data_IF_121434060936
#
_entry.id   IF_121434060936
#
_cell.length_a   1.000
_cell.length_b   1.000
_cell.length_c   1.000
_cell.angle_alpha   90.00
_cell.angle_beta   90.00
_cell.angle_gamma   90.00
#
_symmetry.space_group_name_H-M   'P 1'
#
loop_
_entity.id
_entity.type
_entity.pdbx_description
1 polymer ?
#
# COMPACT_ATOMS: atom_id res chain seq x y z
N UNK A 1 89.81 -21.81 -77.90
CA UNK A 1 88.82 -23.17 -76.92
C UNK A 1 89.25 -22.23 -75.34
N UNK A 2 88.76 -21.86 -75.28
CA UNK A 2 89.54 -20.69 -74.15
C UNK A 2 89.64 -20.50 -72.83
N UNK A 3 91.17 -20.83 -72.76
CA UNK A 3 91.23 -21.54 -71.43
C UNK A 3 90.85 -20.11 -70.30
N UNK A 4 90.18 -19.07 -70.66
CA UNK A 4 89.42 -17.80 -69.77
C UNK A 4 88.26 -18.65 -69.51
N UNK A 5 87.80 -18.99 -70.38
CA UNK A 5 86.15 -19.72 -70.18
C UNK A 5 86.47 -20.85 -68.96
N UNK A 6 86.83 -21.80 -69.24
CA UNK A 6 87.18 -23.28 -67.80
C UNK A 6 87.94 -22.35 -66.93
N UNK A 7 88.53 -21.42 -66.92
CA UNK A 7 88.84 -20.78 -65.21
C UNK A 7 88.02 -20.14 -64.88
N UNK A 8 87.06 -19.22 -65.86
CA UNK A 8 85.98 -18.80 -65.43
C UNK A 8 84.65 -19.57 -64.52
N UNK A 9 84.56 -20.93 -65.64
CA UNK A 9 83.45 -21.56 -65.05
C UNK A 9 84.32 -22.36 -63.76
N UNK A 10 85.76 -23.07 -63.36
CA UNK A 10 86.19 -23.33 -62.17
C UNK A 10 85.88 -22.33 -60.96
N UNK A 11 86.17 -20.73 -61.46
CA UNK A 11 85.85 -19.92 -60.48
C UNK A 11 84.68 -19.77 -60.13
N UNK A 12 83.92 -19.90 -61.11
CA UNK A 12 82.40 -20.08 -60.60
C UNK A 12 81.54 -20.82 -59.51
N UNK A 13 82.52 -22.30 -60.19
CA UNK A 13 82.16 -23.00 -59.53
C UNK A 13 82.90 -23.00 -57.61
N UNK A 14 83.93 -23.11 -57.67
CA UNK A 14 84.27 -22.19 -55.91
C UNK A 14 83.82 -21.04 -55.22
N UNK A 15 83.29 -20.03 -56.30
CA UNK A 15 82.31 -19.48 -55.44
C UNK A 15 80.86 -20.31 -54.98
N UNK A 16 80.36 -20.88 -55.54
CA UNK A 16 79.01 -21.15 -55.47
C UNK A 16 79.01 -22.35 -54.41
N UNK A 17 80.50 -22.98 -54.68
CA UNK A 17 80.69 -24.16 -53.42
C UNK A 17 81.23 -23.28 -52.00
N UNK A 18 81.70 -22.27 -51.84
CA UNK A 18 81.63 -21.41 -51.10
C UNK A 18 80.49 -20.79 -50.11
N UNK A 19 79.92 -20.52 -51.19
CA UNK A 19 78.02 -19.81 -50.91
C UNK A 19 77.68 -21.16 -50.27
N UNK A 20 77.49 -22.11 -50.83
CA UNK A 20 76.52 -23.32 -50.44
C UNK A 20 77.03 -24.16 -49.22
N UNK A 21 79.04 -23.34 -48.74
CA UNK A 21 79.24 -23.74 -48.04
C UNK A 21 78.71 -23.18 -46.07
N UNK A 22 78.58 -21.54 -46.95
CA UNK A 22 77.91 -20.31 -46.12
C UNK A 22 76.97 -20.41 -45.76
N UNK A 23 76.11 -21.26 -46.60
CA UNK A 23 74.21 -21.31 -46.22
C UNK A 23 74.34 -22.56 -45.52
N UNK A 24 74.79 -23.44 -45.61
CA UNK A 24 74.96 -24.79 -44.82
C UNK A 24 75.35 -24.47 -43.29
N UNK A 25 76.61 -23.52 -43.38
CA UNK A 25 76.63 -23.29 -42.17
C UNK A 25 75.70 -22.23 -41.17
N UNK A 26 75.35 -21.57 -42.29
CA UNK A 26 74.06 -20.41 -41.44
C UNK A 26 72.88 -21.67 -40.69
N UNK A 27 72.39 -22.70 -41.48
CA UNK A 27 71.35 -23.88 -41.27
C UNK A 27 71.53 -24.06 -40.08
N UNK A 28 72.68 -24.87 -40.02
CA UNK A 28 73.35 -25.36 -38.82
C UNK A 28 73.57 -24.97 -37.76
N UNK A 29 73.63 -23.84 -37.65
CA UNK A 29 73.62 -22.47 -36.75
C UNK A 29 72.24 -22.21 -36.24
N UNK A 30 70.98 -22.50 -37.46
CA UNK A 30 69.94 -22.15 -36.90
C UNK A 30 69.71 -23.24 -36.34
N UNK A 31 69.40 -24.26 -36.63
CA UNK A 31 68.63 -25.82 -36.34
C UNK A 31 69.35 -26.02 -34.84
N UNK A 32 70.83 -25.67 -34.72
CA UNK A 32 71.41 -25.67 -33.03
C UNK A 32 70.47 -24.32 -32.36
N UNK A 33 70.44 -23.15 -32.87
CA UNK A 33 69.49 -22.40 -32.17
C UNK A 33 68.44 -22.38 -31.82
N UNK A 34 67.39 -23.57 -32.58
CA UNK A 34 65.88 -23.95 -32.42
C UNK A 34 65.86 -25.16 -31.39
N UNK A 35 66.95 -25.97 -31.99
CA UNK A 35 67.29 -26.94 -30.76
C UNK A 35 67.34 -26.92 -29.22
N UNK A 36 67.71 -25.52 -29.23
CA UNK A 36 68.57 -24.83 -27.50
C UNK A 36 67.53 -24.20 -27.12
N UNK A 37 66.40 -23.72 -27.69
CA UNK A 37 65.38 -23.15 -27.24
C UNK A 37 64.04 -23.93 -27.09
N UNK A 38 63.75 -25.20 -28.12
CA UNK A 38 62.98 -26.16 -27.83
C UNK A 38 63.67 -27.01 -26.16
N UNK A 39 65.13 -27.15 -25.97
CA UNK A 39 65.30 -27.57 -24.81
C UNK A 39 65.08 -26.73 -23.47
N UNK A 40 65.20 -25.17 -24.29
CA UNK A 40 64.51 -24.10 -23.04
C UNK A 40 63.35 -24.42 -22.54
N UNK A 41 62.58 -24.72 -23.49
CA UNK A 41 60.79 -24.26 -23.18
C UNK A 41 60.76 -25.93 -22.83
N UNK A 42 61.07 -27.07 -23.14
CA UNK A 42 60.95 -27.99 -22.31
C UNK A 42 61.35 -28.04 -21.17
N UNK A 43 62.39 -27.30 -20.87
CA UNK A 43 62.96 -27.16 -19.27
C UNK A 43 62.32 -26.58 -18.57
N UNK A 44 61.52 -25.60 -19.26
CA UNK A 44 60.46 -24.56 -18.54
C UNK A 44 59.39 -25.40 -18.02
N UNK A 45 58.68 -25.87 -19.20
CA UNK A 45 57.16 -26.64 -18.81
C UNK A 45 57.40 -27.99 -17.75
N UNK A 46 59.03 -28.21 -17.99
CA UNK A 46 59.59 -29.64 -17.18
C UNK A 46 59.18 -28.59 -15.63
N UNK A 47 60.08 -27.61 -15.56
CA UNK A 47 59.79 -26.94 -14.20
C UNK A 47 58.33 -25.92 -13.71
N UNK A 48 57.63 -25.67 -14.56
CA UNK A 48 56.43 -25.58 -14.20
C UNK A 48 55.31 -26.49 -14.22
N UNK A 49 55.57 -27.92 -14.64
CA UNK A 49 55.04 -29.00 -13.86
C UNK A 49 55.52 -29.53 -12.83
N UNK A 50 56.97 -29.34 -12.21
CA UNK A 50 57.63 -29.78 -10.88
C UNK A 50 57.10 -28.54 -9.74
N UNK A 51 57.28 -27.34 -10.08
CA UNK A 51 56.72 -26.24 -9.43
C UNK A 51 55.26 -26.08 -9.17
N UNK A 52 54.67 -26.80 -10.23
CA UNK A 52 52.91 -26.88 -9.78
C UNK A 52 52.77 -27.66 -7.84
N UNK A 53 52.05 -26.96 -7.12
CA UNK A 53 52.26 -27.53 -5.83
C UNK A 53 51.86 -29.05 -6.53
N UNK A 54 51.93 -29.32 -5.33
CA UNK A 54 51.84 -31.61 -5.55
C UNK A 54 50.75 -31.31 -5.69
N UNK A 55 50.16 -32.08 -6.55
CA UNK A 55 48.99 -32.53 -7.13
C UNK A 55 48.51 -32.99 -5.59
N UNK A 56 47.45 -31.82 -5.67
CA UNK A 56 46.29 -32.29 -4.14
C UNK A 56 46.27 -33.76 -4.14
N UNK A 57 46.92 -34.05 -2.72
CA UNK A 57 46.28 -35.70 -2.71
C UNK A 57 45.60 -36.38 -3.00
N UNK A 58 45.07 -37.31 -3.57
CA UNK A 58 44.22 -38.17 -4.00
C UNK A 58 42.72 -38.00 -2.35
N UNK A 59 43.30 -37.83 -1.30
CA UNK A 59 43.16 -37.93 0.20
C UNK A 59 42.12 -36.24 0.23
N UNK A 60 43.41 -35.01 -0.22
CA UNK A 60 42.65 -33.45 -0.38
C UNK A 60 41.79 -33.38 -1.24
N UNK A 61 41.38 -34.12 -2.16
CA UNK A 61 40.58 -34.03 -3.16
C UNK A 61 39.38 -34.38 -2.10
N UNK A 62 39.33 -35.57 -1.94
CA UNK A 62 37.83 -36.22 -1.50
C UNK A 62 37.72 -35.52 -0.79
N UNK A 63 38.70 -35.45 0.95
CA UNK A 63 38.37 -34.30 1.95
C UNK A 63 37.65 -32.70 1.23
N UNK A 64 37.82 -32.07 0.26
CA UNK A 64 36.86 -30.96 -0.67
C UNK A 64 35.72 -31.35 -0.99
N UNK A 65 35.79 -32.48 -1.66
CA UNK A 65 34.47 -33.06 -2.49
C UNK A 65 33.84 -33.09 -1.03
N UNK A 66 33.65 -33.60 0.28
CA UNK A 66 33.29 -34.06 0.94
C UNK A 66 32.76 -32.94 1.76
N UNK A 67 33.73 -31.86 2.04
CA UNK A 67 33.27 -30.73 2.38
C UNK A 67 32.27 -29.76 1.29
N UNK A 68 32.38 -30.09 0.18
CA UNK A 68 31.11 -29.57 -0.54
C UNK A 68 29.92 -29.68 -0.64
N UNK A 69 30.09 -31.36 -0.65
CA UNK A 69 29.27 -31.82 -0.32
C UNK A 69 28.03 -31.97 0.49
N UNK A 70 28.92 -31.69 1.86
CA UNK A 70 28.28 -31.21 3.13
C UNK A 70 27.40 -29.86 3.40
N UNK A 71 28.28 -28.88 2.30
CA UNK A 71 27.68 -27.42 2.36
C UNK A 71 26.39 -26.98 1.29
N UNK A 72 26.51 -28.24 0.13
CA UNK A 72 25.78 -28.12 -0.87
C UNK A 72 24.30 -28.55 -0.18
N UNK A 73 24.13 -29.75 1.06
CA UNK A 73 22.98 -30.31 1.46
C UNK A 73 22.70 -29.45 2.45
N UNK A 74 23.78 -28.71 3.51
CA UNK A 74 23.48 -27.32 4.11
C UNK A 74 22.33 -26.51 3.06
N UNK A 75 22.77 -26.08 2.37
CA UNK A 75 22.28 -25.10 1.40
C UNK A 75 20.78 -25.29 0.38
N UNK A 76 20.75 -26.93 0.57
CA UNK A 76 19.31 -27.70 0.05
C UNK A 76 18.26 -27.59 0.95
N UNK A 77 18.81 -27.92 1.98
CA UNK A 77 18.20 -27.74 3.34
C UNK A 77 17.26 -26.49 3.95
N UNK A 78 18.45 -25.32 3.55
CA UNK A 78 17.80 -24.05 3.68
C UNK A 78 16.98 -23.81 2.83
N UNK A 79 17.18 -23.88 1.44
CA UNK A 79 16.15 -24.00 0.35
C UNK A 79 14.46 -24.94 0.52
N UNK A 80 14.74 -25.67 1.27
CA UNK A 80 13.72 -26.42 1.58
C UNK A 80 12.79 -26.09 2.52
N UNK A 81 13.48 -25.07 3.73
CA UNK A 81 13.11 -24.80 4.35
C UNK A 81 12.12 -23.03 3.86
N UNK A 82 13.17 -22.55 3.21
CA UNK A 82 12.59 -21.23 2.73
C UNK A 82 11.05 -21.92 2.05
N UNK A 83 11.15 -22.83 0.63
CA UNK A 83 10.49 -23.39 0.31
C UNK A 83 8.57 -23.81 0.90
N UNK A 84 8.53 -24.45 2.53
CA UNK A 84 8.09 -24.81 2.94
C UNK A 84 7.39 -23.31 3.83
N UNK A 85 8.42 -22.55 4.28
CA UNK A 85 7.61 -21.05 4.92
C UNK A 85 6.97 -20.05 3.55
N UNK A 86 7.25 -20.00 2.13
CA UNK A 86 6.36 -19.75 1.63
C UNK A 86 5.03 -20.34 0.88
N UNK A 87 5.09 -21.81 1.03
CA UNK A 87 3.93 -22.23 1.07
C UNK A 87 2.85 -21.89 2.35
N UNK A 88 3.09 -21.85 3.35
CA UNK A 88 2.86 -21.96 4.37
C UNK A 88 2.18 -19.91 4.47
N UNK A 89 2.90 -19.21 4.11
CA UNK A 89 2.52 -17.47 4.06
C UNK A 89 1.37 -17.41 2.86
N UNK A 90 1.58 -18.26 1.67
CA UNK A 90 0.68 -18.13 0.78
C UNK A 90 -0.33 -18.88 1.23
N UNK A 91 -0.27 -20.07 2.04
CA UNK A 91 -1.87 -20.53 2.81
C UNK A 91 -2.57 -19.82 3.58
N UNK A 92 -1.85 -18.60 4.48
CA UNK A 92 -2.58 -17.92 5.02
C UNK A 92 -2.72 -16.60 4.25
N UNK A 93 -2.16 -16.19 3.31
CA UNK A 93 -2.99 -15.27 2.72
C UNK A 93 -3.84 -15.36 1.88
N UNK A 94 -4.45 -16.84 1.54
CA UNK A 94 -5.54 -17.37 0.87
C UNK A 94 -6.40 -17.24 2.25
N UNK A 95 -6.39 -17.52 3.50
CA UNK A 95 -7.29 -17.58 4.45
C UNK A 95 -7.38 -16.11 4.73
N UNK A 96 -6.70 -15.13 4.76
CA UNK A 96 -7.15 -13.98 4.75
C UNK A 96 -8.27 -13.20 3.81
N UNK A 97 -7.68 -13.98 2.45
CA UNK A 97 -8.42 -13.39 0.92
C UNK A 97 -9.71 -14.16 0.95
N UNK A 98 -9.89 -14.72 2.00
CA UNK A 98 -11.43 -15.73 2.01
C UNK A 98 -12.17 -14.60 3.27
N UNK A 99 -11.71 -14.68 4.12
CA UNK A 99 -12.16 -13.51 5.09
C UNK A 99 -12.44 -12.06 4.69
N UNK A 100 -11.26 -11.60 3.65
CA UNK A 100 -11.64 -10.29 3.76
C UNK A 100 -13.12 -10.33 2.42
N UNK A 101 -12.96 -11.22 1.40
CA UNK A 101 -14.50 -11.28 0.42
C UNK A 101 -15.27 -11.73 1.27
N UNK A 102 -15.50 -12.75 2.24
CA UNK A 102 -16.81 -12.73 2.95
C UNK A 102 -16.87 -11.82 3.59
N UNK A 103 -16.27 -11.01 3.93
CA UNK A 103 -16.51 -9.63 4.93
C UNK A 103 -17.04 -8.38 3.63
N UNK A 104 -16.60 -8.67 2.33
CA UNK A 104 -17.00 -7.66 1.48
C UNK A 104 -18.30 -7.92 0.73
N UNK A 105 -18.35 -9.39 1.14
CA UNK A 105 -20.23 -9.98 0.74
C UNK A 105 -21.18 -9.08 1.80
N UNK A 106 -20.96 -9.83 3.12
CA UNK A 106 -21.82 -9.16 3.82
C UNK A 106 -22.00 -8.17 3.86
N UNK A 107 -21.08 -7.23 3.85
CA UNK A 107 -21.26 -5.36 4.03
C UNK A 107 -22.15 -4.91 2.58
N UNK A 108 -22.28 -5.83 1.27
CA UNK A 108 -22.40 -5.65 0.53
C UNK A 108 -24.64 -5.88 1.07
N UNK A 109 -24.23 -7.05 1.28
CA UNK A 109 -25.71 -7.55 1.33
C UNK A 109 -26.36 -6.94 2.95
N UNK A 110 -25.78 -6.66 3.49
CA UNK A 110 -25.90 -5.15 4.93
C UNK A 110 -26.61 -4.01 4.26
N UNK A 111 -25.71 -3.48 3.01
CA UNK A 111 -26.13 -2.30 2.21
C UNK A 111 -27.31 -2.53 1.61
N UNK A 112 -28.01 -3.46 1.02
CA UNK A 112 -28.70 -3.94 0.37
C UNK A 112 -29.76 -3.65 1.25
N UNK A 113 -29.41 -4.56 2.61
CA UNK A 113 -30.98 -4.34 3.85
C UNK A 113 -31.16 -3.14 3.61
N UNK A 114 -30.37 -2.08 4.03
CA UNK A 114 -30.67 -1.11 4.78
C UNK A 114 -31.29 0.01 3.72
N UNK A 115 -30.95 -0.22 2.38
CA UNK A 115 -31.62 0.09 1.25
C UNK A 115 -32.79 -0.05 1.18
N UNK A 116 -33.44 -1.49 1.10
CA UNK A 116 -34.53 -2.00 1.76
C UNK A 116 -35.49 -1.36 2.36
N UNK A 117 -34.38 -1.48 3.44
CA UNK A 117 -35.36 -0.52 4.71
C UNK A 117 -35.70 0.84 4.58
N UNK A 118 -35.14 1.73 4.24
CA UNK A 118 -34.99 3.32 3.56
C UNK A 118 -35.78 3.18 2.56
N UNK A 119 -36.35 2.56 1.79
CA UNK A 119 -37.67 2.35 0.59
C UNK A 119 -38.59 2.02 1.46
N UNK A 120 -38.79 1.22 2.11
CA UNK A 120 -39.97 0.70 2.77
C UNK A 120 -40.61 1.81 4.07
N UNK A 121 -39.64 2.50 4.52
CA UNK A 121 -39.84 3.86 5.55
C UNK A 121 -40.27 4.67 4.70
N UNK A 122 -39.61 4.99 3.67
CA UNK A 122 -39.79 6.24 2.82
C UNK A 122 -41.09 6.02 2.22
N UNK A 123 -42.01 4.91 1.67
CA UNK A 123 -43.29 4.60 1.70
C UNK A 123 -44.27 4.90 2.63
N UNK A 124 -43.80 4.40 3.53
CA UNK A 124 -44.72 4.50 5.46
C UNK A 124 -45.05 5.65 4.93
N UNK A 125 -43.62 6.76 5.00
CA UNK A 125 -43.50 8.30 5.37
C UNK A 125 -44.69 9.16 4.75
N UNK A 126 -44.61 8.44 3.06
CA UNK A 126 -45.17 8.90 2.17
C UNK A 126 -47.06 8.49 2.65
N UNK A 127 -47.16 7.59 2.73
CA UNK A 127 -48.96 6.96 3.48
C UNK A 127 -49.61 7.65 4.01
N UNK A 128 -48.94 7.49 4.84
CA UNK A 128 -48.82 8.49 6.25
C UNK A 128 -49.13 10.07 6.11
N UNK A 129 -48.21 10.88 5.55
CA UNK A 129 -48.64 12.35 4.87
C UNK A 129 -49.17 12.54 3.92
N UNK A 130 -49.81 11.68 3.63
CA UNK A 130 -51.13 11.88 2.52
C UNK A 130 -52.73 11.63 3.08
N UNK A 131 -52.40 11.24 4.28
CA UNK A 131 -53.15 10.69 5.03
C UNK A 131 -53.56 12.13 6.24
N UNK A 132 -52.46 12.42 6.84
CA UNK A 132 -52.52 13.56 7.16
C UNK A 132 -52.82 14.63 6.67
N UNK A 133 -52.71 14.94 5.28
CA UNK A 133 -53.01 15.89 4.54
C UNK A 133 -54.66 15.89 3.90
N UNK A 134 -54.78 14.89 4.42
CA UNK A 134 -56.67 14.26 3.95
C UNK A 134 -57.59 14.81 5.43
N UNK A 135 -57.01 14.75 6.21
CA UNK A 135 -57.02 15.09 7.44
C UNK A 135 -57.20 16.29 7.78
N UNK A 136 -56.19 17.14 7.61
CA UNK A 136 -56.15 18.98 7.20
C UNK A 136 -56.85 19.47 6.17
N UNK A 137 -57.28 18.86 5.11
CA UNK A 137 -58.23 19.08 4.15
C UNK A 137 -59.82 19.02 4.71
N UNK A 138 -60.03 17.93 5.53
CA UNK A 138 -61.43 18.01 6.07
C UNK A 138 -61.08 18.70 7.06
N UNK A 139 -60.35 19.24 8.32
CA UNK A 139 -60.31 20.13 9.32
C UNK A 139 -60.50 21.31 8.90
N UNK A 140 -60.14 21.78 7.77
CA UNK A 140 -60.34 23.48 6.92
C UNK A 140 -61.64 23.49 6.52
N UNK A 141 -62.07 22.22 5.86
CA UNK A 141 -63.15 22.32 5.38
C UNK A 141 -64.37 22.83 6.56
N UNK A 142 -64.21 21.83 7.83
CA UNK A 142 -65.03 22.06 9.03
C UNK A 142 -64.79 23.09 9.34
N UNK A 143 -63.41 23.90 9.29
CA UNK A 143 -63.49 25.22 10.11
C UNK A 143 -63.55 26.46 9.15
N UNK A 144 -64.01 26.28 7.69
CA UNK A 144 -64.92 27.33 6.87
C UNK A 144 -66.07 27.13 7.33
N UNK A 145 -66.54 25.77 7.70
CA UNK A 145 -68.03 25.68 7.96
C UNK A 145 -68.59 26.67 9.44
N UNK A 146 -67.78 25.84 10.49
CA UNK A 146 -68.11 26.66 11.60
C UNK A 146 -67.81 27.96 11.22
N UNK A 147 -66.71 28.40 10.51
CA UNK A 147 -66.80 30.05 10.43
C UNK A 147 -67.74 30.83 9.72
N UNK A 148 -67.97 30.19 8.74
CA UNK A 148 -69.41 30.37 8.55
C UNK A 148 -70.75 30.46 8.62
N UNK A 149 -70.91 29.24 9.46
CA UNK A 149 -71.90 29.06 10.29
C UNK A 149 -72.14 30.22 11.33
N UNK A 150 -71.27 30.51 11.93
CA UNK A 150 -70.75 31.59 13.17
C UNK A 150 -70.89 33.05 12.43
N UNK A 151 -70.73 33.22 11.17
CA UNK A 151 -70.79 34.77 10.38
C UNK A 151 -72.38 34.96 10.13
N UNK A 152 -73.07 33.82 9.48
CA UNK A 152 -74.61 33.78 9.57
C UNK A 152 -75.51 34.22 11.20
N UNK A 153 -74.61 33.58 11.41
CA UNK A 153 -75.63 34.26 13.02
C UNK A 153 -75.14 35.76 13.86
N UNK A 154 -74.19 35.73 13.79
CA UNK A 154 -73.30 37.12 13.54
C UNK A 154 -74.48 38.18 12.78
N UNK A 155 -74.51 38.16 11.58
CA UNK A 155 -75.22 39.27 11.00
C UNK A 155 -76.63 38.61 10.83
N UNK A 156 -76.96 37.76 11.79
CA UNK A 156 -78.60 37.73 11.82
C UNK A 156 -78.66 38.19 13.53
N UNK A 157 -77.76 38.41 13.93
CA UNK A 157 -77.78 39.05 15.43
C UNK A 157 -78.03 40.87 14.71
N UNK A 158 -76.49 41.09 14.25
CA UNK A 158 -76.43 42.63 14.23
C UNK A 158 -78.13 43.28 13.00
N UNK A 159 -78.60 42.23 12.65
CA UNK A 159 -80.13 42.56 11.38
C UNK A 159 -81.19 42.54 12.87
N UNK A 160 -81.08 41.98 14.16
CA UNK A 160 -81.95 42.44 14.90
C UNK A 160 -81.75 43.68 16.13
N UNK A 161 -80.60 44.13 15.99
CA UNK A 161 -80.02 44.96 17.19
C UNK A 161 -80.34 46.18 16.04
N UNK A 162 -80.07 46.01 14.94
CA UNK A 162 -80.56 47.49 13.52
C UNK A 162 -81.53 47.33 13.80
N UNK A 163 -82.69 46.84 14.02
CA UNK A 163 -84.48 46.77 13.69
C UNK A 163 -84.93 47.34 15.12
N UNK A 164 -84.19 46.80 16.46
CA UNK A 164 -84.57 47.50 17.70
C UNK A 164 -83.76 48.76 18.06
N UNK A 165 -82.88 49.16 16.71
CA UNK A 165 -82.18 50.64 17.53
C UNK A 165 -82.62 52.01 17.08
N UNK A 166 -83.88 51.50 16.46
CA UNK A 166 -84.30 53.11 15.61
C UNK A 166 -85.33 53.56 16.67
N UNK A 167 -86.03 53.20 17.63
CA UNK A 167 -86.38 53.49 18.64
C UNK A 167 -86.20 53.31 20.00
N UNK A 168 -85.38 54.84 20.47
CA UNK A 168 -85.71 55.06 22.09
C UNK A 168 -84.01 55.87 22.00
N UNK A 169 -84.06 57.09 21.86
CA UNK A 169 -83.57 58.42 22.37
C UNK A 169 -84.16 58.62 23.89
N UNK A 170 -83.26 58.71 24.77
CA UNK A 170 -83.15 59.52 25.72
C UNK A 170 -83.69 58.45 27.09
N UNK A 171 -82.72 58.56 27.61
CA UNK A 171 -82.52 58.52 28.92
C UNK A 171 -82.08 57.14 30.29
N UNK A 172 -80.71 57.42 30.64
CA UNK A 172 -80.47 56.87 31.50
C UNK A 172 -79.43 56.30 31.67
N UNK A 173 -78.48 57.42 32.55
CA UNK A 173 -77.34 57.18 32.72
C UNK A 173 -77.27 56.52 34.29
N UNK A 174 -76.81 55.35 34.18
CA UNK A 174 -76.24 54.78 35.27
C UNK A 174 -75.46 53.28 35.25
N UNK A 175 -73.88 53.53 35.15
CA UNK A 175 -73.09 52.37 36.23
C UNK A 175 -72.76 51.12 35.43
N UNK A 176 -71.87 50.75 34.79
CA UNK A 176 -70.89 49.54 34.63
C UNK A 176 -70.95 48.64 35.96
N UNK A 177 -70.84 47.44 35.25
CA UNK A 177 -70.17 46.54 36.20
C UNK A 177 -68.91 45.65 35.45
N UNK A 178 -68.25 45.94 36.40
CA UNK A 178 -66.69 45.14 35.77
C UNK A 178 -66.76 43.92 35.88
N UNK A 179 -67.03 42.52 34.90
CA UNK A 179 -66.89 41.54 34.71
C UNK A 179 -65.51 41.07 34.50
N UNK A 180 -63.75 41.32 34.37
CA UNK A 180 -63.33 40.75 34.20
C UNK A 180 -63.16 39.18 34.41
N UNK A 181 -63.13 38.78 33.27
CA UNK A 181 -62.79 37.09 32.87
C UNK A 181 -62.35 36.78 31.53
N UNK A 182 -60.91 37.63 31.28
CA UNK A 182 -59.97 36.66 30.46
C UNK A 182 -60.38 35.70 29.04
N UNK A 183 -60.47 36.44 27.53
CA UNK A 183 -59.50 35.85 26.68
C UNK A 183 -59.14 36.85 25.37
N UNK A 184 -57.91 37.15 25.78
CA UNK A 184 -57.36 38.32 25.16
C UNK A 184 -57.11 37.24 23.49
N UNK A 185 -57.26 37.95 22.04
CA UNK A 185 -56.57 37.64 20.87
C UNK A 185 -56.71 39.15 20.37
N UNK A 186 -55.74 39.84 20.79
CA UNK A 186 -55.97 40.96 20.23
C UNK A 186 -55.16 40.91 18.79
N UNK A 187 -55.26 41.31 17.69
CA UNK A 187 -54.91 41.58 16.27
C UNK A 187 -53.91 43.01 16.84
N UNK A 188 -52.58 42.31 16.98
CA UNK A 188 -51.66 43.48 16.59
C UNK A 188 -50.31 42.96 15.83
N UNK A 189 -49.89 44.20 14.85
CA UNK A 189 -48.49 43.89 13.87
C UNK A 189 -47.47 43.36 14.62
N UNK A 190 -46.69 42.92 13.67
CA UNK A 190 -45.03 42.33 13.52
C UNK A 190 -43.71 42.71 14.29
N UNK A 191 -43.63 42.18 15.68
CA UNK A 191 -42.03 42.60 15.55
C UNK A 191 -41.79 41.37 16.53
N UNK A 192 -40.52 41.03 15.89
CA UNK A 192 -39.68 40.16 16.58
C UNK A 192 -39.08 40.73 18.00
N UNK A 193 -39.41 39.47 18.66
CA UNK A 193 -38.42 39.36 20.23
C UNK A 193 -38.57 38.09 20.67
N UNK A 194 -37.40 36.82 20.48
CA UNK A 194 -37.01 35.82 21.47
C UNK A 194 -37.79 35.45 22.72
N UNK A 195 -38.59 34.87 22.56
CA UNK A 195 -39.09 33.57 23.89
C UNK A 195 -37.65 32.61 23.30
N UNK A 196 -36.45 32.05 24.13
CA UNK A 196 -35.81 31.22 24.53
C UNK A 196 -36.44 30.17 25.30
N UNK A 197 -36.43 29.11 24.57
CA UNK A 197 -36.83 27.49 25.04
C UNK A 197 -36.96 26.62 24.57
N UNK A 198 -36.60 26.07 22.97
CA UNK A 198 -36.45 24.80 22.77
C UNK A 198 -35.13 24.46 21.65
N UNK A 199 -34.30 25.10 22.01
CA UNK A 199 -33.08 24.33 21.68
C UNK A 199 -32.65 23.00 22.20
N UNK A 200 -32.57 21.98 21.65
CA UNK A 200 -32.37 21.26 21.89
C UNK A 200 -32.93 19.68 21.24
N UNK A 201 -33.34 19.68 19.81
CA UNK A 201 -33.79 18.55 19.13
C UNK A 201 -33.33 18.18 17.87
N UNK A 202 -32.74 19.33 17.43
CA UNK A 202 -31.91 19.21 16.16
C UNK A 202 -30.74 18.94 15.27
N UNK A 203 -30.28 18.12 16.36
CA UNK A 203 -28.67 18.10 16.19
C UNK A 203 -28.20 16.24 16.31
N UNK A 204 -28.88 15.93 16.63
CA UNK A 204 -28.73 14.36 17.08
C UNK A 204 -28.82 13.17 15.51
N UNK A 205 -29.10 13.15 14.35
CA UNK A 205 -29.57 12.70 13.23
C UNK A 205 -28.42 13.00 12.18
N UNK A 206 -27.55 13.32 11.97
CA UNK A 206 -25.95 13.65 11.42
C UNK A 206 -24.62 13.18 11.66
N UNK A 207 -24.59 11.79 13.00
CA UNK A 207 -23.38 11.58 13.13
C UNK A 207 -23.13 10.18 12.93
N UNK A 208 -24.06 9.90 12.26
CA UNK A 208 -23.94 8.47 11.38
C UNK A 208 -23.34 8.47 10.15
N UNK A 209 -22.41 9.32 9.63
CA UNK A 209 -21.61 9.60 8.76
C UNK A 209 -20.13 9.72 9.10
N UNK A 210 -19.10 8.79 8.82
CA UNK A 210 -17.85 9.15 9.45
C UNK A 210 -17.09 10.10 8.31
N UNK A 211 -16.80 11.44 9.60
CA UNK A 211 -16.13 12.21 8.33
C UNK A 211 -14.88 12.12 9.06
N UNK A 212 -14.53 10.64 7.96
CA UNK A 212 -12.93 10.29 8.03
C UNK A 212 -12.61 11.83 6.60
N UNK A 213 -11.87 12.53 7.02
CA UNK A 213 -11.36 13.31 5.79
C UNK A 213 -10.18 11.99 4.95
N UNK A 214 -11.00 10.94 3.89
CA UNK A 214 -10.47 10.67 3.03
C UNK A 214 -9.44 11.81 2.15
N UNK A 215 -8.27 11.53 3.11
CA UNK A 215 -7.03 12.20 2.01
C UNK A 215 -7.06 10.78 0.90
N UNK A 216 -7.23 11.54 -0.32
CA UNK A 216 -7.70 11.22 -1.53
C UNK A 216 -6.26 9.91 -1.63
N UNK A 217 -5.40 8.99 -2.31
CA UNK A 217 -4.25 8.47 -2.89
C UNK A 217 -3.30 9.66 -2.92
N UNK A 218 -2.09 9.37 -2.24
CA UNK A 218 -1.28 9.97 -2.42
C UNK A 218 -0.77 9.74 -3.23
N UNK A 219 -0.23 11.23 -4.02
CA UNK A 219 0.11 11.48 -5.27
C UNK A 219 1.28 10.40 -5.80
N UNK A 220 1.16 9.61 -7.22
CA UNK A 220 2.13 9.27 -6.89
C UNK A 220 3.73 9.56 -7.75
N UNK A 221 4.63 9.42 -6.53
CA UNK A 221 6.08 10.15 -6.65
C UNK A 221 5.95 9.73 -8.26
N UNK A 222 6.76 10.35 -9.42
CA UNK A 222 7.19 10.45 -10.68
C UNK A 222 7.99 9.40 -10.50
N UNK A 223 8.09 8.16 -11.39
CA UNK A 223 8.79 7.29 -11.39
C UNK A 223 10.38 7.94 -12.19
N UNK A 224 11.73 7.40 -11.36
CA UNK A 224 13.08 7.57 -12.03
C UNK A 224 12.88 7.21 -13.34
N UNK A 225 13.84 8.11 -14.19
CA UNK A 225 13.49 7.91 -15.55
C UNK A 225 14.24 6.54 -15.59
N UNK A 226 13.46 5.61 -16.84
CA UNK A 226 14.04 4.40 -17.27
C UNK A 226 15.68 4.31 -17.91
N UNK A 227 16.00 5.25 -18.08
CA UNK A 227 17.17 5.78 -18.88
C UNK A 227 18.11 5.45 -17.83
N UNK A 228 18.28 5.83 -16.74
CA UNK A 228 19.41 5.13 -15.33
C UNK A 228 19.70 4.54 -15.39
N UNK A 229 18.98 3.05 -15.92
CA UNK A 229 19.41 1.62 -16.34
C UNK A 229 20.02 1.04 -17.36
N UNK A 230 19.39 2.10 -18.52
CA UNK A 230 20.32 1.57 -19.77
C UNK A 230 21.26 1.65 -20.15
N UNK A 231 22.22 2.71 -19.31
CA UNK A 231 23.60 3.21 -19.60
C UNK A 231 24.20 1.69 -19.53
N UNK A 232 25.51 1.43 -20.38
CA UNK A 232 26.16 0.17 -20.41
C UNK A 232 26.88 1.03 -19.14
N UNK A 233 27.15 -0.26 -18.55
CA UNK A 233 28.07 -0.17 -16.89
C UNK A 233 29.42 -0.23 -17.34
N UNK A 234 29.85 0.73 -18.72
CA UNK A 234 31.52 0.82 -18.82
C UNK A 234 31.66 2.35 -18.35
N UNK A 235 31.53 2.66 -17.42
CA UNK A 235 31.78 4.41 -16.97
C UNK A 235 32.00 4.27 -15.61
N UNK A 236 31.26 3.70 -14.64
CA UNK A 236 31.51 4.09 -13.34
C UNK A 236 32.76 3.75 -12.59
N UNK A 237 34.05 3.51 -13.27
CA UNK A 237 34.72 3.80 -12.44
C UNK A 237 35.39 5.10 -11.56
N UNK A 238 34.07 5.20 -10.46
CA UNK A 238 35.43 6.51 -9.69
C UNK A 238 35.64 5.89 -8.58
N UNK A 239 37.27 6.58 -8.46
CA UNK A 239 37.65 6.23 -7.70
C UNK A 239 37.29 6.70 -5.95
N UNK A 240 37.00 5.47 -4.99
CA UNK A 240 36.86 6.21 -4.17
C UNK A 240 37.99 5.10 -3.18
N UNK A 241 38.91 6.30 -3.13
CA UNK A 241 40.17 6.17 -1.78
C UNK A 241 39.66 7.37 -1.18
N UNK A 242 38.87 6.78 0.11
CA UNK A 242 38.92 7.67 1.48
C UNK A 242 38.98 6.86 2.84
N UNK A 243 39.94 6.58 2.82
CA UNK A 243 40.44 6.52 4.55
C UNK A 243 39.10 5.67 5.58
N UNK A 244 39.43 4.85 5.49
CA UNK A 244 39.42 4.18 7.27
C UNK A 244 40.18 2.95 7.22
N UNK A 245 41.53 3.39 7.59
CA UNK A 245 42.29 2.79 8.30
C UNK A 245 42.39 2.80 9.85
N UNK A 246 42.14 1.62 10.72
CA UNK A 246 41.66 1.01 11.66
C UNK A 246 42.04 -0.44 12.05
N UNK A 247 43.44 -0.92 11.37
CA UNK A 247 43.43 -2.18 12.51
C UNK A 247 42.99 -3.30 12.66
N UNK A 248 43.12 -4.37 11.98
CA UNK A 248 42.12 -5.73 12.26
C UNK A 248 43.35 -6.42 13.43
N UNK A 249 43.95 -6.64 14.17
CA UNK A 249 44.49 -7.44 15.15
C UNK A 249 43.85 -7.95 16.19
N UNK A 250 43.95 -9.49 16.13
CA UNK A 250 43.35 -10.72 16.81
C UNK A 250 43.58 -10.28 19.04
N UNK A 251 42.41 -10.80 18.73
CA UNK A 251 42.12 -11.69 20.02
C UNK A 251 40.99 -11.31 20.59
N UNK A 252 40.11 -11.65 21.52
CA UNK A 252 39.41 -11.02 22.19
C UNK A 252 37.72 -11.69 22.54
N UNK A 253 37.36 -12.12 22.68
CA UNK A 253 36.41 -13.01 23.26
C UNK A 253 35.70 -11.72 24.33
N UNK A 254 33.89 -11.39 24.29
CA UNK A 254 33.15 -10.95 25.45
C UNK A 254 32.66 -9.69 24.90
N UNK A 255 31.16 -9.36 24.55
CA UNK A 255 30.19 -9.26 25.54
C UNK A 255 30.10 -7.91 25.76
N UNK A 256 28.84 -7.13 25.68
CA UNK A 256 28.49 -5.72 25.85
C UNK A 256 28.37 -5.08 24.51
N UNK A 257 27.30 -4.44 23.86
CA UNK A 257 26.08 -3.77 24.52
C UNK A 257 25.01 -3.70 23.66
N UNK A 258 23.30 -4.34 24.30
CA UNK A 258 22.46 -3.52 24.25
C UNK A 258 22.21 -2.07 23.97
N UNK A 259 21.78 -1.80 22.94
CA UNK A 259 20.38 -0.40 23.32
C UNK A 259 20.13 0.08 22.14
N UNK A 260 18.72 -0.10 21.92
CA UNK A 260 17.43 1.20 20.79
C UNK A 260 17.19 0.19 19.74
N UNK A 261 16.16 -0.50 19.47
CA UNK A 261 15.08 0.20 19.43
C UNK A 261 13.99 -0.80 19.44
N UNK A 262 13.20 -1.38 20.24
CA UNK A 262 11.60 -2.06 20.26
C UNK A 262 11.01 -0.92 21.22
N UNK A 263 10.06 -0.47 20.08
CA UNK A 263 8.94 -0.23 20.96
C UNK A 263 7.41 -1.34 19.60
N UNK A 264 6.93 -1.76 20.50
CA UNK A 264 4.99 -2.11 19.88
C UNK A 264 4.80 -3.73 19.59
N UNK A 265 4.77 -4.50 19.93
CA UNK A 265 3.67 -5.62 19.97
C UNK A 265 4.50 -6.21 21.80
N UNK A 266 3.55 -6.39 22.33
CA UNK A 266 3.11 -7.87 23.33
C UNK A 266 1.82 -7.67 24.62
N UNK A 267 1.15 -8.26 23.68
CA UNK A 267 0.31 -8.85 25.17
C UNK A 267 -0.54 -10.10 24.32
N UNK A 268 -0.15 -11.15 25.09
CA UNK A 268 -0.73 -12.46 25.77
C UNK A 268 -0.21 -12.70 26.52
N UNK A 269 -1.02 -13.11 27.52
CA UNK A 269 -1.37 -14.70 28.11
C UNK A 269 -1.77 -14.85 30.09
N UNK A 270 -2.91 -15.19 29.30
CA UNK A 270 -3.45 -16.18 30.73
C UNK A 270 -4.50 -17.33 30.36
N UNK A 271 -4.02 -18.69 30.06
CA UNK A 271 -3.95 -19.56 30.07
C UNK A 271 -4.93 -19.87 31.48
N UNK A 272 -5.70 -20.20 31.90
CA UNK A 272 -6.22 -20.90 33.37
C UNK A 272 -6.75 -22.18 32.71
N UNK A 273 -5.85 -23.58 32.56
CA UNK A 273 -6.06 -24.73 32.65
C UNK A 273 -6.49 -24.74 34.12
N UNK A 274 -7.93 -25.86 33.98
CA UNK A 274 -8.47 -27.02 35.14
C UNK A 274 -9.05 -27.14 35.01
N UNK A 275 -9.18 -28.88 35.16
CA UNK A 275 -10.35 -29.62 34.89
C UNK A 275 -10.93 -30.48 36.47
N UNK A 276 -12.02 -31.27 35.94
CA UNK A 276 -12.37 -31.79 37.15
C UNK A 276 -14.28 -30.85 38.39
N UNK A 277 -14.74 -31.55 38.19
CA UNK A 277 -15.65 -33.06 38.48
C UNK A 277 -16.92 -32.55 39.05
N UNK A 278 -17.90 -33.70 38.92
CA UNK A 278 -18.70 -34.09 40.05
C UNK A 278 -20.60 -33.10 39.69
N UNK A 279 -21.24 -33.87 38.92
CA UNK A 279 -22.87 -34.18 39.27
C UNK A 279 -23.67 -33.39 40.55
N UNK A 280 -25.12 -32.75 40.06
CA UNK A 280 -26.01 -32.64 40.82
C UNK A 280 -27.09 -32.92 39.91
#
# INVERSE_FOLDING_TARGET
>A
MDRSTLAQQVESVERNVAFLQEEHQILLTGLRLEIRNLKKRCNELSCDLSEKPPAKSQEDIELEEDLLQVRLLETEQHLAEQESALVELRAELRKKGAIASALQVRLRDEERRFLEELKRRSHKITTLSRDLRKQTDVAAQLSFQLHSAHFRLYHQTEDYEEEDEEDEDEGGTLQEPEWTANSSCVLESPHQSRSSGRLRRSERVRECVPRERVFGPEEPRPMPDPALFLYPFRHRLLPLRSSIGGHWREGGLSRISEARISRLRDRPLREDIGPETTEL
#
